data_IF_083005782648
#
_entry.id   IF_083005782648
#
_cell.length_a   1.000
_cell.length_b   1.000
_cell.length_c   1.000
_cell.angle_alpha   90.00
_cell.angle_beta   90.00
_cell.angle_gamma   90.00
#
_symmetry.space_group_name_H-M   'P 1'
#
loop_
_entity.id
_entity.type
_entity.pdbx_description
1 polymer ?
#
# COMPACT_ATOMS: atom_id res chain seq x y z
N UNK A 1 32.77 -19.14 -42.93
CA UNK A 1 31.36 -18.24 -43.15
C UNK A 1 31.43 -17.25 -44.06
N UNK A 2 30.37 -17.64 -45.53
CA UNK A 2 30.24 -17.17 -46.73
C UNK A 2 28.99 -15.60 -46.66
N UNK A 3 29.47 -14.43 -47.02
CA UNK A 3 28.16 -13.51 -47.29
C UNK A 3 27.28 -13.90 -48.59
N UNK A 4 26.34 -13.52 -48.60
CA UNK A 4 25.62 -13.56 -49.92
C UNK A 4 26.37 -13.02 -50.70
N UNK A 5 26.16 -13.90 -51.95
CA UNK A 5 27.05 -13.59 -53.31
C UNK A 5 28.36 -14.44 -52.97
N UNK A 6 28.61 -15.57 -51.89
CA UNK A 6 29.94 -16.55 -51.88
C UNK A 6 31.44 -15.95 -51.65
N UNK A 7 31.53 -14.56 -51.22
CA UNK A 7 32.29 -13.72 -50.76
C UNK A 7 32.61 -14.64 -49.38
N UNK A 8 34.23 -14.78 -49.47
CA UNK A 8 34.77 -15.69 -48.00
C UNK A 8 35.40 -14.69 -47.03
N UNK A 9 35.16 -14.65 -45.96
CA UNK A 9 36.09 -13.84 -45.37
C UNK A 9 37.59 -14.18 -45.02
N UNK A 10 38.42 -12.80 -45.36
CA UNK A 10 39.83 -12.42 -45.29
C UNK A 10 40.88 -13.35 -44.50
N UNK A 11 39.87 -12.98 -43.02
CA UNK A 11 40.92 -13.86 -42.12
C UNK A 11 40.26 -14.53 -40.95
N UNK A 12 40.10 -15.65 -40.63
CA UNK A 12 39.68 -16.17 -39.19
C UNK A 12 38.66 -15.29 -38.06
N UNK A 13 37.52 -15.18 -37.87
CA UNK A 13 36.98 -14.25 -36.64
C UNK A 13 36.49 -14.75 -35.45
N UNK A 14 37.20 -14.43 -34.74
CA UNK A 14 36.63 -14.82 -33.05
C UNK A 14 36.83 -13.86 -32.17
N UNK A 15 35.63 -13.94 -31.44
CA UNK A 15 34.79 -13.16 -30.54
C UNK A 15 34.57 -13.69 -28.86
N UNK A 16 34.54 -13.44 -28.40
CA UNK A 16 34.53 -13.31 -26.82
C UNK A 16 33.69 -12.51 -26.57
N UNK A 17 32.35 -13.22 -26.40
CA UNK A 17 30.96 -11.65 -25.99
C UNK A 17 30.76 -12.60 -24.81
N UNK A 18 30.80 -11.44 -23.58
CA UNK A 18 30.23 -11.70 -22.54
C UNK A 18 28.89 -11.45 -22.54
N UNK A 19 27.80 -12.85 -22.44
CA UNK A 19 26.19 -12.70 -22.61
C UNK A 19 25.92 -12.16 -21.28
N UNK A 20 25.05 -11.25 -21.09
CA UNK A 20 24.49 -10.19 -19.94
C UNK A 20 23.78 -10.86 -19.43
N UNK A 21 24.21 -11.00 -17.57
CA UNK A 21 22.74 -11.64 -17.16
C UNK A 21 21.62 -11.43 -17.03
N UNK A 22 20.25 -12.21 -17.64
CA UNK A 22 18.95 -11.88 -17.38
C UNK A 22 18.88 -11.12 -16.05
N UNK A 23 18.13 -10.06 -16.28
CA UNK A 23 17.66 -9.13 -15.14
C UNK A 23 16.83 -9.76 -14.39
N UNK A 24 16.95 -9.96 -13.35
CA UNK A 24 16.27 -11.11 -12.41
C UNK A 24 14.92 -9.24 -11.64
N UNK A 25 13.52 -9.71 -11.78
CA UNK A 25 12.33 -8.71 -11.57
C UNK A 25 11.42 -8.87 -10.43
N UNK A 26 10.66 -8.46 -9.77
CA UNK A 26 9.71 -8.65 -9.17
C UNK A 26 8.61 -7.16 -9.21
N UNK A 27 7.68 -7.16 -9.28
CA UNK A 27 6.69 -6.22 -9.37
C UNK A 27 5.80 -6.86 -8.94
N UNK A 28 4.69 -6.07 -8.04
CA UNK A 28 3.05 -5.69 -7.52
C UNK A 28 2.38 -5.36 -8.31
N UNK A 29 1.60 -5.97 -8.85
CA UNK A 29 0.84 -5.80 -10.14
C UNK A 29 -0.08 -5.07 -9.49
N UNK A 30 -1.47 -3.70 -10.46
CA UNK A 30 -2.11 -2.92 -10.17
C UNK A 30 -1.77 -1.68 -9.55
N UNK A 31 -2.73 -0.54 -9.79
CA UNK A 31 -2.50 0.46 -8.99
C UNK A 31 -3.64 0.85 -8.04
N UNK A 32 -2.61 1.64 -7.15
CA UNK A 32 -3.50 2.38 -5.94
C UNK A 32 -3.34 1.86 -4.58
N UNK A 33 -3.77 2.22 -3.70
CA UNK A 33 -3.09 1.69 -2.41
C UNK A 33 -4.47 1.00 -1.38
N UNK A 34 -5.37 0.91 -2.42
CA UNK A 34 -6.85 0.35 -1.32
C UNK A 34 -6.94 -1.48 -1.91
N UNK A 35 -6.83 -2.33 -1.58
CA UNK A 35 -7.71 -3.79 -1.66
C UNK A 35 -8.90 -3.84 -1.05
N UNK A 36 -10.13 -4.52 -1.71
CA UNK A 36 -11.30 -4.59 -1.17
C UNK A 36 -11.43 -5.87 -0.69
N UNK A 37 -11.64 -5.85 0.87
CA UNK A 37 -12.07 -6.97 1.55
C UNK A 37 -12.64 -7.87 0.81
N UNK A 38 -13.83 -7.79 0.24
CA UNK A 38 -15.24 -8.36 -0.49
C UNK A 38 -14.69 -9.52 -1.45
N UNK A 39 -13.32 -9.17 -2.20
CA UNK A 39 -12.50 -10.32 -3.23
C UNK A 39 -11.70 -11.07 -2.38
N UNK A 40 -10.84 -11.59 -3.71
CA UNK A 40 -10.12 -12.64 -3.10
C UNK A 40 -8.80 -11.85 -2.30
N UNK A 41 -8.59 -11.46 -1.81
CA UNK A 41 -8.02 -10.53 -1.20
C UNK A 41 -6.09 -10.91 -1.49
N UNK A 42 -6.23 -11.40 -2.59
CA UNK A 42 -4.87 -11.42 -3.23
C UNK A 42 -4.18 -10.32 -4.00
N UNK A 43 -2.74 -10.02 -3.94
CA UNK A 43 -2.44 -8.97 -4.90
C UNK A 43 -1.31 -10.27 -5.99
N UNK A 44 -2.14 -9.60 -7.17
CA UNK A 44 -0.93 -10.19 -8.33
C UNK A 44 0.26 -9.72 -8.36
N UNK A 45 1.46 -10.49 -8.17
CA UNK A 45 2.94 -10.64 -8.23
C UNK A 45 3.52 -10.95 -9.71
N UNK A 46 4.04 -10.29 -10.17
CA UNK A 46 4.98 -10.39 -11.37
C UNK A 46 6.14 -10.56 -11.30
N UNK A 47 6.65 -11.59 -11.65
CA UNK A 47 8.01 -11.91 -11.13
C UNK A 47 9.42 -12.65 -12.60
N UNK A 48 10.25 -12.66 -12.07
CA UNK A 48 11.21 -12.80 -13.88
C UNK A 48 12.47 -13.34 -13.00
N UNK A 49 13.28 -14.78 -13.65
CA UNK A 49 14.08 -15.63 -13.18
C UNK A 49 14.16 -15.69 -11.72
N UNK A 50 13.35 -15.68 -11.18
CA UNK A 50 13.16 -15.95 -9.05
C UNK A 50 12.93 -17.68 -9.18
N UNK A 51 13.31 -17.94 -8.09
CA UNK A 51 13.00 -19.19 -7.72
C UNK A 51 11.98 -19.07 -6.62
N UNK A 52 12.32 -17.74 -5.84
CA UNK A 52 11.43 -17.69 -4.57
C UNK A 52 11.37 -16.48 -4.63
N UNK A 53 10.62 -15.76 -3.73
CA UNK A 53 9.85 -14.47 -3.20
C UNK A 53 10.35 -14.23 -1.64
N UNK A 54 10.33 -13.65 -1.32
CA UNK A 54 10.23 -12.99 0.76
C UNK A 54 9.44 -12.16 0.39
N UNK A 55 8.38 -12.32 1.03
CA UNK A 55 7.46 -11.61 1.14
C UNK A 55 7.82 -10.71 2.50
N UNK A 56 8.17 -9.48 2.99
CA UNK A 56 8.14 -8.71 4.69
C UNK A 56 6.54 -7.94 4.67
N UNK A 57 5.73 -8.38 5.75
CA UNK A 57 4.55 -8.14 5.63
C UNK A 57 4.64 -7.34 6.94
N UNK A 58 4.75 -6.13 6.90
CA UNK A 58 4.21 -4.87 7.76
C UNK A 58 3.04 -4.40 7.93
N UNK A 59 2.26 -4.94 9.06
CA UNK A 59 1.14 -4.62 9.62
C UNK A 59 0.83 -3.64 10.81
N UNK A 60 0.38 -2.17 9.75
CA UNK A 60 0.60 -1.27 10.81
C UNK A 60 -0.36 -1.44 12.06
N UNK A 61 0.13 -1.67 13.60
CA UNK A 61 -1.22 -0.70 14.41
C UNK A 61 -1.75 0.03 13.96
N UNK A 62 -2.81 0.28 14.02
CA UNK A 62 -4.03 1.42 14.11
C UNK A 62 -4.05 2.41 14.89
N UNK A 63 -3.96 2.29 16.20
CA UNK A 63 -3.60 3.39 16.74
C UNK A 63 -2.20 4.08 16.81
N UNK A 64 -1.46 3.86 15.15
CA UNK A 64 -0.35 4.72 14.72
C UNK A 64 -0.74 5.28 13.41
N UNK A 65 -2.25 5.20 13.24
CA UNK A 65 -2.29 6.51 11.98
C UNK A 65 -1.76 7.85 12.00
N UNK A 66 -1.72 8.16 13.06
CA UNK A 66 -1.34 9.79 13.33
C UNK A 66 0.09 9.75 12.83
N UNK A 67 1.01 8.87 13.60
CA UNK A 67 2.65 8.62 12.69
C UNK A 67 2.98 8.20 11.38
N UNK A 68 1.95 7.30 11.11
CA UNK A 68 2.01 6.54 9.61
C UNK A 68 1.80 8.25 8.65
N UNK A 69 0.37 9.21 9.21
CA UNK A 69 0.53 9.91 8.42
C UNK A 69 1.34 11.33 8.29
N UNK A 70 1.61 11.55 9.78
CA UNK A 70 2.55 13.07 10.34
C UNK A 70 4.33 12.48 9.82
N UNK A 71 4.49 11.31 9.92
CA UNK A 71 6.15 10.87 9.82
C UNK A 71 6.41 10.81 8.08
N UNK A 72 5.25 10.47 7.64
CA UNK A 72 5.31 10.06 5.89
C UNK A 72 4.96 11.24 4.93
N UNK A 73 5.38 11.34 3.67
CA UNK A 73 5.36 11.94 2.43
C UNK A 73 5.36 11.27 1.17
N UNK A 74 5.19 11.74 0.02
CA UNK A 74 4.95 10.91 -1.09
C UNK A 74 3.72 10.56 -1.16
N UNK A 75 3.23 9.50 -2.29
CA UNK A 75 2.32 9.04 -2.64
C UNK A 75 1.38 8.01 -1.53
N UNK A 76 0.37 8.31 -1.79
CA UNK A 76 -0.02 7.43 -0.07
C UNK A 76 0.09 5.55 -0.46
N UNK A 77 0.24 5.36 -1.76
CA UNK A 77 0.79 3.87 -1.75
C UNK A 77 1.67 3.39 -2.08
N UNK A 78 2.55 4.43 -1.69
CA UNK A 78 4.41 4.31 -1.59
C UNK A 78 4.56 5.75 -0.95
N UNK A 79 4.41 5.39 0.66
CA UNK A 79 4.56 6.67 1.22
C UNK A 79 6.10 6.85 1.96
N UNK A 80 7.02 7.36 1.76
CA UNK A 80 8.13 7.44 2.16
C UNK A 80 8.27 8.17 3.69
N UNK A 81 9.17 7.37 4.50
CA UNK A 81 9.19 8.19 6.02
C UNK A 81 10.19 9.46 5.66
N UNK A 82 9.41 10.49 6.32
CA UNK A 82 10.66 11.39 6.39
C UNK A 82 12.45 11.71 6.75
N UNK A 83 12.19 10.78 7.94
CA UNK A 83 13.73 10.50 9.15
C UNK A 83 13.74 8.63 9.16
N UNK A 84 14.08 7.99 7.89
CA UNK A 84 13.59 6.71 8.28
C UNK A 84 15.10 5.85 9.77
N UNK A 85 15.89 7.04 9.42
CA UNK A 85 16.73 6.53 10.37
C UNK A 85 16.26 6.49 11.82
N UNK A 86 15.25 7.28 12.11
CA UNK A 86 15.06 7.63 13.40
C UNK A 86 13.77 7.30 13.61
N UNK A 87 12.62 7.30 12.89
CA UNK A 87 10.95 6.74 12.32
C UNK A 87 10.88 6.21 11.25
N UNK A 88 10.73 4.77 11.16
CA UNK A 88 9.85 3.78 9.74
C UNK A 88 9.15 3.32 10.46
N UNK A 89 8.77 2.41 9.77
CA UNK A 89 7.60 1.03 9.45
C UNK A 89 7.69 0.22 10.54
N UNK A 90 9.27 -0.08 11.09
CA UNK A 90 9.32 -1.38 12.34
C UNK A 90 8.83 -0.36 13.68
N UNK A 91 8.39 0.92 13.56
CA UNK A 91 8.43 1.36 15.12
C UNK A 91 7.05 1.83 14.87
N UNK A 92 6.30 0.91 13.97
CA UNK A 92 4.75 1.01 13.98
C UNK A 92 3.94 -0.02 13.75
N UNK A 93 4.66 -0.83 13.59
CA UNK A 93 4.32 -2.46 12.70
C UNK A 93 4.56 -3.30 12.67
N UNK A 94 3.59 -4.24 13.24
CA UNK A 94 3.85 -6.06 13.56
C UNK A 94 4.36 -6.48 11.95
N UNK A 95 6.13 -7.23 12.49
CA UNK A 95 6.48 -7.77 10.88
C UNK A 95 6.39 -9.10 10.68
N UNK A 96 6.02 -9.83 9.69
CA UNK A 96 5.78 -10.66 9.25
C UNK A 96 6.93 -11.20 8.21
N UNK A 97 7.69 -12.16 7.84
CA UNK A 97 8.16 -12.64 6.70
C UNK A 97 8.35 -13.97 6.69
N UNK A 98 7.90 -14.07 5.22
CA UNK A 98 7.27 -15.02 4.51
C UNK A 98 8.01 -15.46 3.26
N UNK A 99 8.24 -16.88 3.12
CA UNK A 99 9.28 -16.95 1.48
C UNK A 99 8.41 -18.03 0.75
N UNK A 100 7.88 -17.51 -0.44
CA UNK A 100 6.58 -18.22 -1.23
C UNK A 100 7.74 -18.36 -2.47
N UNK A 101 7.95 -20.05 -2.97
CA UNK A 101 8.40 -20.30 -4.30
C UNK A 101 7.85 -20.00 -5.51
N UNK A 102 8.32 -19.97 -6.60
CA UNK A 102 8.21 -19.44 -7.39
C UNK A 102 8.15 -20.77 -8.85
N UNK A 103 7.43 -21.61 -8.92
CA UNK A 103 7.34 -22.12 -10.19
C UNK A 103 7.72 -21.82 -11.53
N UNK A 104 9.08 -21.93 -11.87
CA UNK A 104 9.77 -21.26 -12.83
C UNK A 104 9.67 -22.08 -14.04
N UNK A 105 8.92 -21.69 -14.95
CA UNK A 105 9.20 -23.12 -16.26
C UNK A 105 10.18 -22.61 -17.20
N UNK A 106 10.18 -20.94 -17.47
CA UNK A 106 11.04 -20.58 -18.19
C UNK A 106 11.47 -19.05 -17.99
N UNK A 107 13.09 -19.50 -17.31
CA UNK A 107 13.65 -18.42 -17.24
C UNK A 107 13.52 -16.56 -17.30
N UNK A 108 13.48 -17.06 -18.84
CA UNK A 108 13.12 -16.00 -20.27
C UNK A 108 11.81 -15.21 -20.28
N UNK A 109 11.07 -15.59 -19.24
CA UNK A 109 9.32 -15.31 -19.12
C UNK A 109 8.72 -14.97 -18.19
N UNK A 110 7.96 -13.51 -17.89
CA UNK A 110 7.43 -13.50 -16.73
C UNK A 110 6.97 -14.63 -15.96
N UNK A 111 6.85 -14.74 -14.85
CA UNK A 111 6.18 -15.56 -14.20
C UNK A 111 4.72 -14.60 -13.33
N UNK A 112 3.65 -15.16 -13.54
CA UNK A 112 2.77 -14.51 -12.24
C UNK A 112 2.14 -15.58 -10.95
N UNK A 113 2.43 -14.82 -10.21
CA UNK A 113 1.71 -15.56 -8.79
C UNK A 113 0.86 -14.36 -7.98
N UNK A 114 0.32 -15.09 -7.01
CA UNK A 114 -0.44 -14.24 -6.36
C UNK A 114 -0.01 -13.81 -4.61
N UNK A 115 0.14 -13.02 -3.96
CA UNK A 115 0.49 -13.22 -2.93
C UNK A 115 -1.02 -13.05 -1.78
N UNK A 116 -1.72 -14.09 -0.77
CA UNK A 116 -2.55 -13.90 -0.27
C UNK A 116 -3.06 -13.57 1.36
N UNK A 117 -3.58 -12.16 1.58
CA UNK A 117 -3.63 -11.82 3.04
C UNK A 117 -4.49 -12.40 3.71
N UNK A 118 -4.82 -13.59 3.52
CA UNK A 118 -6.31 -14.12 4.62
C UNK A 118 -5.34 -14.32 5.77
N UNK A 119 -4.20 -14.74 5.92
CA UNK A 119 -3.98 -14.87 7.05
C UNK A 119 -3.15 -13.46 8.33
N UNK A 120 -3.21 -12.77 7.43
CA UNK A 120 -2.33 -10.88 7.63
C UNK A 120 -3.44 -10.81 7.73
N UNK A 121 -4.69 -11.12 7.85
CA UNK A 121 -6.21 -9.80 8.00
C UNK A 121 -6.98 -11.26 9.55
N UNK A 122 -6.72 -11.72 9.61
CA UNK A 122 -6.96 -12.19 10.98
C UNK A 122 -6.40 -11.59 12.26
N UNK A 123 -7.68 -11.42 13.20
CA UNK A 123 -7.14 -10.65 14.48
C UNK A 123 -5.70 -11.29 14.99
N UNK A 124 -4.83 -10.11 15.07
CA UNK A 124 -3.70 -10.84 15.85
C UNK A 124 -3.66 -11.16 17.47
N UNK A 125 -3.48 -12.98 17.91
CA UNK A 125 -3.32 -13.12 19.40
C UNK A 125 -2.76 -12.20 20.84
N UNK A 126 -2.48 -11.24 20.29
CA UNK A 126 -1.88 -10.31 20.79
C UNK A 126 -2.29 -8.93 21.31
N UNK A 127 -3.77 -8.99 20.49
CA UNK A 127 -4.37 -7.70 20.56
C UNK A 127 -4.37 -6.74 19.74
N UNK A 128 -5.24 -6.14 19.26
CA UNK A 128 -5.10 -5.13 18.04
C UNK A 128 -6.01 -5.60 16.90
N UNK A 129 -7.76 -4.94 16.91
CA UNK A 129 -8.95 -5.65 16.79
C UNK A 129 -9.23 -5.06 15.13
N UNK A 130 -8.66 -4.09 14.90
CA UNK A 130 -8.54 -3.44 13.28
C UNK A 130 -7.68 -4.38 11.88
N UNK A 131 -8.16 -4.60 11.30
CA UNK A 131 -8.02 -5.36 9.74
C UNK A 131 -7.23 -4.00 9.09
N UNK A 132 -6.39 -4.15 8.30
CA UNK A 132 -6.41 -3.43 6.80
C UNK A 132 -5.23 -2.92 6.68
N UNK A 133 -3.82 -2.20 7.31
CA UNK A 133 -2.99 -1.23 6.64
C UNK A 133 -1.70 -2.23 6.89
N UNK A 134 -1.05 -2.47 5.30
CA UNK A 134 0.10 -3.25 5.36
C UNK A 134 0.95 -2.21 4.55
N UNK A 135 2.25 -2.41 4.61
CA UNK A 135 3.22 -2.13 4.29
C UNK A 135 4.20 -3.53 3.38
N UNK A 136 3.87 -4.17 2.16
CA UNK A 136 4.26 -5.10 1.81
C UNK A 136 5.42 -4.94 0.75
N UNK A 137 6.36 -5.75 1.16
CA UNK A 137 7.99 -5.53 0.02
C UNK A 137 7.79 -7.11 -0.14
N UNK A 138 7.84 -7.27 -1.58
CA UNK A 138 8.59 -8.20 -2.52
C UNK A 138 9.48 -7.93 -2.50
N UNK A 139 10.51 -8.65 -2.53
CA UNK A 139 12.22 -9.03 -2.92
C UNK A 139 12.81 -10.90 -3.00
N UNK A 140 13.41 -10.63 -4.32
CA UNK A 140 13.68 -11.99 -4.75
C UNK A 140 14.79 -12.79 -3.50
N UNK A 141 14.63 -14.35 -3.51
CA UNK A 141 14.98 -14.87 -2.62
C UNK A 141 15.85 -15.88 -3.53
N UNK A 142 16.64 -16.25 -2.95
CA UNK A 142 18.05 -17.44 -3.49
C UNK A 142 17.51 -18.44 -2.56
N UNK A 143 17.13 -19.12 -2.53
CA UNK A 143 16.97 -20.37 -1.68
C UNK A 143 18.08 -21.51 -1.51
N UNK A 144 19.28 -21.05 -2.23
CA UNK A 144 20.47 -22.31 -2.63
C UNK A 144 21.34 -21.26 -1.15
N UNK A 145 21.17 -19.87 -1.46
CA UNK A 145 22.33 -19.07 -0.67
C UNK A 145 21.79 -18.67 0.64
N UNK A 146 20.24 -18.88 0.57
CA UNK A 146 19.45 -18.29 1.71
C UNK A 146 19.53 -16.80 2.13
N UNK A 147 19.68 -15.88 1.01
CA UNK A 147 20.06 -14.51 0.52
C UNK A 147 18.84 -13.80 -0.06
N UNK A 148 18.71 -12.78 0.18
CA UNK A 148 17.83 -11.98 -0.64
C UNK A 148 18.55 -11.21 -2.22
N UNK A 149 17.94 -10.93 -2.64
CA UNK A 149 18.01 -10.36 -4.20
C UNK A 149 18.05 -8.57 -3.96
N UNK A 150 19.16 -8.07 -3.69
CA UNK A 150 18.54 -6.52 -3.42
C UNK A 150 18.42 -6.09 -4.87
N UNK A 151 18.36 -6.58 -5.96
CA UNK A 151 18.74 -6.02 -7.22
C UNK A 151 16.82 -6.05 -7.86
N UNK A 152 16.16 -7.34 -7.46
CA UNK A 152 14.71 -7.69 -7.83
C UNK A 152 13.93 -7.14 -6.42
N UNK A 153 13.60 -5.63 -5.75
CA UNK A 153 12.94 -5.16 -5.05
C UNK A 153 11.63 -4.89 -5.30
N UNK A 154 10.00 -5.15 -4.79
CA UNK A 154 9.16 -3.70 -4.93
C UNK A 154 8.29 -3.76 -4.04
N UNK A 155 8.04 -2.27 -3.81
CA UNK A 155 7.03 -2.17 -2.23
C UNK A 155 5.66 -1.25 -2.41
N UNK A 156 5.22 -1.51 -1.75
CA UNK A 156 3.17 -0.90 -2.10
C UNK A 156 2.58 -1.11 -0.33
N UNK A 157 2.23 0.28 -0.05
CA UNK A 157 1.43 0.47 0.98
C UNK A 157 0.04 0.33 0.65
N UNK A 158 -0.91 -0.61 1.67
CA UNK A 158 -2.14 -1.21 0.97
C UNK A 158 -3.16 -1.15 1.71
N UNK A 159 -4.50 -0.55 1.92
CA UNK A 159 -5.56 -0.43 2.91
C UNK A 159 -6.84 -1.46 2.47
N UNK A 160 -6.84 -2.61 3.19
CA UNK A 160 -7.39 -3.61 3.05
C UNK A 160 -8.89 -3.64 4.02
N UNK A 161 -9.72 -2.89 3.16
CA UNK A 161 -11.59 -2.29 4.00
C UNK A 161 -11.93 -2.34 3.09
N UNK A 162 -13.68 -2.77 3.84
CA UNK A 162 -15.18 -2.99 3.10
C UNK A 162 -15.06 -1.15 3.49
N UNK A 163 -14.57 -0.45 3.91
CA UNK A 163 -15.35 1.27 4.21
C UNK A 163 -14.35 2.16 3.05
N UNK A 164 -15.43 2.60 1.96
CA UNK A 164 -15.26 3.92 1.22
C UNK A 164 -15.24 4.89 1.95
N UNK A 165 -14.43 6.01 2.10
CA UNK A 165 -14.58 7.14 2.95
C UNK A 165 -13.55 8.39 1.73
N UNK A 166 -14.86 9.44 2.14
CA UNK A 166 -14.91 10.28 0.96
C UNK A 166 -15.14 11.80 2.18
N UNK A 167 -14.25 12.71 2.22
CA UNK A 167 -14.12 13.69 2.53
C UNK A 167 -14.76 15.27 1.93
N UNK A 168 -15.25 16.60 1.91
CA UNK A 168 -15.64 17.47 1.33
C UNK A 168 -15.66 18.58 2.53
N UNK A 169 -14.01 19.26 2.51
CA UNK A 169 -14.08 20.70 2.88
C UNK A 169 -15.13 20.99 2.56
N UNK A 170 -15.57 22.05 3.30
CA UNK A 170 -16.62 23.79 3.20
C UNK A 170 -15.89 24.90 3.11
N UNK A 171 -16.84 25.66 2.85
CA UNK A 171 -16.19 27.11 2.49
C UNK A 171 -16.07 27.77 3.99
N UNK A 172 -16.97 27.11 4.79
CA UNK A 172 -16.79 27.82 6.42
C UNK A 172 -15.53 26.82 7.51
N UNK A 173 -14.72 26.03 6.61
CA UNK A 173 -13.68 25.21 6.88
C UNK A 173 -13.95 23.93 7.54
N UNK A 174 -15.37 23.85 7.87
CA UNK A 174 -16.28 22.47 7.79
C UNK A 174 -15.67 21.45 7.42
N UNK A 175 -16.02 20.27 7.88
CA UNK A 175 -15.88 19.20 6.87
C UNK A 175 -16.69 17.61 6.67
N UNK A 176 -17.70 17.88 5.98
CA UNK A 176 -18.58 16.32 5.80
C UNK A 176 -17.64 14.89 5.43
N UNK A 177 -17.78 13.82 5.93
CA UNK A 177 -17.64 12.95 5.81
C UNK A 177 -18.57 11.51 5.38
N UNK A 178 -18.38 11.14 4.51
CA UNK A 178 -19.35 10.19 3.59
C UNK A 178 -18.91 8.58 3.84
N UNK A 179 -19.20 7.67 4.57
CA UNK A 179 -18.65 6.22 4.14
C UNK A 179 -19.83 5.26 3.50
N UNK A 180 -19.35 4.48 2.85
CA UNK A 180 -20.41 4.00 2.07
C UNK A 180 -19.33 2.36 2.25
N UNK A 181 -20.13 1.22 2.16
CA UNK A 181 -19.19 -0.33 1.29
C UNK A 181 -19.28 -0.33 0.51
N UNK A 182 -17.65 -0.71 0.35
CA UNK A 182 -17.10 -0.96 -1.23
C UNK A 182 -17.92 -2.11 -1.83
N UNK A 183 -18.08 -3.22 -0.80
CA UNK A 183 -18.68 -4.45 -1.11
C UNK A 183 -19.99 -4.30 -1.76
N UNK A 184 -21.10 -3.51 -0.88
CA UNK A 184 -22.29 -3.29 -0.94
C UNK A 184 -22.76 -2.10 -2.03
N UNK A 185 -22.29 -1.27 -2.03
CA UNK A 185 -22.18 -0.24 -2.11
C UNK A 185 -23.06 1.22 -1.38
N UNK A 186 -23.49 0.37 -0.33
CA UNK A 186 -24.42 1.22 0.61
C UNK A 186 -23.70 2.20 1.55
N UNK A 187 -24.74 3.30 2.00
CA UNK A 187 -23.76 3.99 2.75
C UNK A 187 -24.02 2.81 4.31
N UNK A 188 -22.83 3.35 5.19
CA UNK A 188 -22.56 2.85 6.58
C UNK A 188 -23.14 3.42 7.92
N UNK A 189 -24.27 3.17 8.13
CA UNK A 189 -24.77 3.59 9.27
C UNK A 189 -24.08 3.67 10.78
N UNK A 190 -23.97 4.53 11.77
CA UNK A 190 -23.17 4.08 13.13
C UNK A 190 -22.09 4.07 13.02
N UNK A 191 -21.31 3.75 12.15
CA UNK A 191 -19.66 4.14 11.89
C UNK A 191 -18.94 5.41 12.93
N UNK A 192 -18.10 5.00 13.67
CA UNK A 192 -17.66 5.83 14.33
C UNK A 192 -16.53 6.78 13.64
N UNK A 193 -16.31 8.23 13.40
CA UNK A 193 -15.34 9.09 12.63
C UNK A 193 -15.14 9.47 13.36
N UNK A 194 -13.52 9.79 13.48
CA UNK A 194 -12.99 10.66 14.43
C UNK A 194 -11.63 11.33 13.20
N UNK A 195 -11.73 12.86 14.15
CA UNK A 195 -10.70 13.23 13.55
C UNK A 195 -9.04 13.86 14.89
N UNK A 196 -8.16 12.82 13.99
CA UNK A 196 -7.03 12.49 15.14
C UNK A 196 -6.16 13.97 14.53
N UNK A 197 -5.85 13.93 15.99
CA UNK A 197 -4.47 14.88 16.55
C UNK A 197 -3.18 14.53 15.98
N UNK A 198 -2.18 15.47 15.76
CA UNK A 198 -0.48 14.90 15.73
C UNK A 198 0.18 13.88 16.94
N UNK A 199 -0.88 13.81 18.40
CA UNK A 199 -0.78 12.62 19.09
C UNK A 199 -1.26 11.96 18.90
N UNK A 200 -1.95 11.53 18.29
CA UNK A 200 -3.06 10.47 18.19
C UNK A 200 -4.28 10.33 18.90
N UNK A 201 -4.44 11.36 19.46
CA UNK A 201 -5.66 11.81 20.06
C UNK A 201 -7.13 12.41 19.34
N UNK A 202 -8.40 11.77 19.38
CA UNK A 202 -9.48 12.73 18.81
C UNK A 202 -9.87 13.84 18.99
N UNK A 203 -9.47 14.78 18.40
CA UNK A 203 -10.05 16.53 18.53
C UNK A 203 -11.60 16.41 18.38
N UNK A 204 -11.96 15.45 17.70
CA UNK A 204 -13.46 15.38 17.84
C UNK A 204 -13.87 13.87 16.97
N UNK A 205 -15.16 13.06 17.62
CA UNK A 205 -15.64 12.32 17.51
C UNK A 205 -17.35 12.88 16.43
N UNK A 206 -17.50 11.70 16.01
CA UNK A 206 -18.87 11.60 15.45
C UNK A 206 -19.23 10.24 14.55
N UNK A 207 -20.44 10.18 14.79
CA UNK A 207 -21.37 8.98 14.29
C UNK A 207 -21.84 8.80 13.01
N UNK A 208 -21.93 8.65 12.20
CA UNK A 208 -22.14 8.66 10.90
C UNK A 208 -24.22 7.98 10.83
N UNK A 209 -24.81 9.08 10.56
CA UNK A 209 -26.26 8.48 10.06
C UNK A 209 -26.59 7.45 9.08
N UNK A 210 -28.19 7.31 9.07
CA UNK A 210 -28.65 6.31 8.00
C UNK A 210 -27.80 6.31 6.75
N UNK A 211 -27.64 7.85 5.83
CA UNK A 211 -27.08 8.22 4.81
C UNK A 211 -25.70 7.67 4.69
N UNK A 212 -25.03 7.43 5.89
CA UNK A 212 -23.64 7.21 5.59
C UNK A 212 -22.53 8.69 6.35
N UNK A 213 -23.28 9.39 6.78
CA UNK A 213 -22.91 11.18 6.72
C UNK A 213 -22.68 11.04 8.11
N UNK A 214 -21.61 12.31 8.30
CA UNK A 214 -21.16 12.70 9.78
C UNK A 214 -21.16 14.36 9.47
N UNK A 215 -21.02 15.63 9.93
CA UNK A 215 -20.00 16.43 10.07
C UNK A 215 -19.72 16.98 10.87
N UNK A 216 -18.06 17.70 10.75
CA UNK A 216 -17.39 18.02 11.65
C UNK A 216 -17.13 19.38 11.47
N UNK A 217 -17.58 20.56 12.55
CA UNK A 217 -17.18 21.65 12.69
C UNK A 217 -15.37 22.21 12.12
N UNK A 218 -15.03 23.12 11.75
CA UNK A 218 -14.01 23.68 11.13
C UNK A 218 -12.78 23.32 12.51
N UNK A 219 -11.88 22.74 12.49
CA UNK A 219 -10.51 23.04 13.13
C UNK A 219 -9.13 22.65 12.56
N UNK A 220 -9.35 24.54 11.81
CA UNK A 220 -8.05 24.79 11.28
C UNK A 220 -7.11 25.65 12.18
N UNK A 221 -8.36 25.83 13.26
CA UNK A 221 -7.18 26.71 14.36
C UNK A 221 -6.30 25.81 15.22
N UNK A 222 -6.76 24.60 15.13
CA UNK A 222 -5.71 23.51 16.14
C UNK A 222 -4.32 23.14 15.28
N UNK A 223 -3.42 23.32 16.78
CA UNK A 223 -2.50 23.61 16.58
C UNK A 223 -1.40 22.52 17.46
N UNK A 224 0.06 22.81 17.41
CA UNK A 224 0.53 21.44 18.17
C UNK A 224 -0.24 20.38 17.85
N UNK A 225 -0.21 19.74 19.56
CA UNK A 225 -0.45 18.32 18.99
C UNK A 225 -1.66 17.99 18.84
N UNK A 226 -2.77 19.07 18.68
CA UNK A 226 -4.00 18.68 17.99
C UNK A 226 -3.97 19.04 16.65
N UNK A 227 -2.90 19.27 16.25
CA UNK A 227 -2.88 19.49 14.59
C UNK A 227 -3.59 18.51 13.98
N UNK A 228 -4.59 18.69 13.06
CA UNK A 228 -5.44 17.44 12.58
C UNK A 228 -4.49 16.78 11.20
N UNK A 229 -4.50 15.56 11.62
CA UNK A 229 -3.56 14.63 10.62
C UNK A 229 -4.22 13.73 9.75
N UNK A 230 -5.84 13.09 10.62
CA UNK A 230 -6.35 12.05 9.51
C UNK A 230 -7.79 11.90 10.30
N UNK A 231 -8.57 11.74 8.93
CA UNK A 231 -9.92 11.57 9.15
C UNK A 231 -9.80 9.69 9.55
N UNK A 232 -10.45 9.09 10.40
CA UNK A 232 -10.40 7.72 10.74
C UNK A 232 -11.34 7.01 11.02
N UNK A 233 -12.09 6.43 10.22
CA UNK A 233 -13.52 5.59 9.70
C UNK A 233 -13.29 4.10 10.68
N UNK A 234 -13.72 3.48 11.90
CA UNK A 234 -14.00 2.58 12.31
C UNK A 234 -15.79 1.94 12.43
N UNK A 235 -15.87 0.44 11.78
CA UNK A 235 -17.31 -0.03 11.83
C UNK A 235 -16.82 -1.53 12.05
N UNK A 236 -17.29 -1.98 12.77
CA UNK A 236 -16.86 -3.35 14.02
C UNK A 236 -15.40 -3.33 13.91
N UNK A 237 -14.69 -4.60 13.27
CA UNK A 237 -13.32 -4.69 12.80
C UNK A 237 -12.86 -4.39 11.55
N UNK A 238 -13.34 -3.25 10.98
CA UNK A 238 -13.26 -2.79 9.72
C UNK A 238 -12.24 -1.24 9.98
N UNK A 239 -11.71 -0.81 9.36
CA UNK A 239 -11.16 0.59 9.48
C UNK A 239 -10.34 1.39 8.20
N UNK A 240 -11.06 1.99 7.88
CA UNK A 240 -10.30 3.46 6.95
C UNK A 240 -9.93 4.62 7.67
N UNK A 241 -8.73 5.46 6.44
CA UNK A 241 -8.33 6.74 7.18
C UNK A 241 -8.32 7.09 5.35
N UNK A 242 -8.47 8.83 5.86
CA UNK A 242 -7.65 10.13 4.87
C UNK A 242 -7.34 10.54 5.56
N UNK A 243 -5.91 10.65 4.91
CA UNK A 243 -5.22 11.92 5.58
C UNK A 243 -5.79 13.45 5.45
N UNK A 244 -5.67 14.76 6.19
CA UNK A 244 -6.28 15.04 6.70
C UNK A 244 -6.45 16.46 5.60
N UNK A 245 -4.78 16.39 5.03
CA UNK A 245 -4.82 17.65 4.57
C UNK A 245 -3.30 17.05 3.42
N UNK A 246 -3.50 16.14 2.24
CA UNK A 246 -2.57 15.55 1.18
C UNK A 246 -3.12 16.49 -0.34
N UNK A 247 -2.14 16.80 -0.78
CA UNK A 247 -2.82 17.09 -2.22
C UNK A 247 -2.58 16.37 -3.31
N UNK A 248 -2.06 14.74 -3.15
CA UNK A 248 -2.40 14.27 -3.80
C UNK A 248 -3.47 12.91 -3.50
N UNK A 249 -4.67 13.63 -2.87
CA UNK A 249 -5.85 13.01 -2.04
C UNK A 249 -6.90 13.96 -2.71
N UNK A 250 -6.86 15.23 -3.30
CA UNK A 250 -7.39 16.28 -4.31
C UNK A 250 -8.19 15.65 -5.37
N UNK A 251 -9.23 15.86 -5.23
CA UNK A 251 -10.29 15.15 -6.40
C UNK A 251 -9.59 16.03 -8.18
N UNK A 252 -8.91 15.23 -8.98
CA UNK A 252 -8.96 16.78 -9.75
C UNK A 252 -10.84 17.07 -11.04
N UNK A 253 -9.74 18.04 -10.47
CA UNK A 253 -12.10 18.47 -11.11
C UNK A 253 -11.47 18.99 -12.40
N UNK A 254 -10.39 19.32 -13.57
CA UNK A 254 -10.17 19.35 -14.70
C UNK A 254 -11.07 19.56 -16.03
N UNK A 255 -12.09 18.28 -15.56
CA UNK A 255 -12.87 18.01 -16.65
C UNK A 255 -13.96 18.44 -15.80
N UNK A 256 -14.57 19.09 -14.91
CA UNK A 256 -15.64 19.24 -15.13
C UNK A 256 -15.56 20.88 -14.73
N UNK A 257 -17.29 21.33 -15.50
CA UNK A 257 -17.27 22.60 -15.10
C UNK A 257 -17.92 23.31 -13.78
N UNK A 258 -16.51 23.81 -12.95
CA UNK A 258 -17.05 23.77 -11.73
C UNK A 258 -17.08 25.49 -11.53
#
# INVERSE_FOLDING_TARGET
MRAFGDYPLAEDYNAVVAVPQLPREVQIEGQGGLLALSGDRKLSIRSRALRAIEFEVARVATTQINHLVSQTEGKFEDPEFRAPQYFNKENISRIAIEQQPIAVDNKWKANYSAFDFAEHLRKPADGGSERGLFFLTARGWDPAKKKPINSARDSRFLLVTDIGILTKKNIDGGSDVFLMSIKSGQPINGATVEILGKNGVPIQTAQTAADGHCAFPSVEKSEREKLPVAFVARYGDDIAFMPFAREDRILNFSRFEI
#
